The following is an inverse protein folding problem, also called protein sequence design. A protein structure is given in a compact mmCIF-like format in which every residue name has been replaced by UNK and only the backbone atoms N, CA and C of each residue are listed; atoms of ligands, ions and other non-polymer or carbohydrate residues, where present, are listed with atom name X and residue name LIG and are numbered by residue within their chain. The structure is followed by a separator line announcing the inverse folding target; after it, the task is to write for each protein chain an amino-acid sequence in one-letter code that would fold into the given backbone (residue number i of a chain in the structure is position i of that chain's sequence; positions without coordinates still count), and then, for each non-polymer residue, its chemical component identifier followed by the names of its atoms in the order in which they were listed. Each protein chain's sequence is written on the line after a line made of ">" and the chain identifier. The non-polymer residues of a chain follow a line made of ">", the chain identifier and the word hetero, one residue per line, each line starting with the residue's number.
data_IF_490069771610
#
_entry.id   IF_490069771610
#
_cell.length_a   1.000
_cell.length_b   1.000
_cell.length_c   1.000
_cell.angle_alpha   90.00
_cell.angle_beta   90.00
_cell.angle_gamma   90.00
#
_symmetry.space_group_name_H-M   'P 1'
#
loop_
_entity.id
_entity.type
_entity.pdbx_description
1 polymer ?
#
# COMPACT_ATOMS: atom_id res chain seq x y z
N UNK A 1 -9.60 16.79 -32.64
CA UNK A 1 -9.95 15.77 -32.47
C UNK A 1 -9.36 14.60 -32.59
N UNK A 2 -8.81 13.62 -31.51
CA UNK A 2 -9.55 13.25 -30.14
C UNK A 2 -8.59 13.64 -29.45
N UNK A 3 -9.07 13.79 -28.05
CA UNK A 3 -8.33 13.89 -26.32
C UNK A 3 -7.56 12.61 -26.73
N UNK A 4 -5.85 12.69 -25.18
CA UNK A 4 -6.09 11.91 -24.34
C UNK A 4 -5.42 11.00 -24.48
N UNK A 5 -4.05 10.71 -24.31
CA UNK A 5 -3.11 9.86 -23.44
C UNK A 5 -2.41 10.56 -22.30
N UNK A 6 -3.39 10.99 -21.21
CA UNK A 6 -2.73 11.41 -20.03
C UNK A 6 -1.88 10.01 -19.67
N UNK A 7 -0.76 9.48 -20.17
CA UNK A 7 -0.53 8.54 -19.35
C UNK A 7 -0.33 8.52 -17.64
N UNK A 8 -0.84 8.31 -16.88
CA UNK A 8 -0.65 8.27 -15.38
C UNK A 8 0.78 8.16 -14.63
N UNK A 9 1.17 9.45 -14.57
CA UNK A 9 2.57 9.69 -14.30
C UNK A 9 2.25 9.93 -12.75
N UNK A 10 2.06 8.44 -12.52
CA UNK A 10 1.76 8.05 -10.97
C UNK A 10 3.38 8.81 -10.38
N UNK A 11 2.95 9.65 -8.94
CA UNK A 11 3.57 10.27 -8.59
C UNK A 11 4.42 8.94 -7.43
N UNK A 12 6.37 9.28 -7.75
CA UNK A 12 7.21 8.48 -7.17
C UNK A 12 7.79 8.87 -6.08
N UNK A 13 8.27 8.08 -4.96
CA UNK A 13 9.63 8.51 -4.41
C UNK A 13 10.79 8.58 -5.02
N UNK A 14 11.43 9.24 -4.05
CA UNK A 14 13.37 9.40 -4.86
C UNK A 14 13.86 8.17 -4.18
N UNK A 15 13.29 7.19 -3.89
CA UNK A 15 13.71 5.68 -4.19
C UNK A 15 13.25 5.16 -5.00
N UNK A 16 12.32 5.62 -6.38
CA UNK A 16 11.62 4.89 -7.67
C UNK A 16 10.75 4.15 -7.39
N UNK A 17 10.20 3.99 -6.34
CA UNK A 17 9.12 3.12 -6.05
C UNK A 17 7.83 3.97 -5.82
N UNK A 18 6.40 3.53 -6.51
CA UNK A 18 5.50 4.49 -6.47
C UNK A 18 4.53 4.71 -5.56
N UNK A 19 4.28 6.22 -5.00
CA UNK A 19 3.84 6.63 -3.86
C UNK A 19 2.19 5.40 -3.36
N UNK A 20 1.87 5.54 -2.57
CA UNK A 20 0.74 5.03 -1.86
C UNK A 20 -0.71 5.13 -2.69
N UNK A 21 -1.61 4.46 -3.10
CA UNK A 21 -2.79 4.90 -3.40
C UNK A 21 -4.00 3.56 -3.18
N UNK A 22 -4.93 3.96 -3.78
CA UNK A 22 -6.10 2.87 -3.58
C UNK A 22 -6.08 1.47 -4.14
N UNK A 23 -5.07 1.16 -5.26
CA UNK A 23 -4.60 -0.21 -5.52
C UNK A 23 -3.22 -0.73 -5.24
N UNK A 24 -2.25 0.07 -5.32
CA UNK A 24 -1.00 -0.29 -5.01
C UNK A 24 -0.25 -0.53 -3.54
N UNK A 25 -0.90 -1.05 -2.26
CA UNK A 25 -1.15 -0.86 -1.46
C UNK A 25 0.25 -2.09 -0.60
N UNK A 26 -0.19 -3.80 -1.35
CA UNK A 26 0.78 -4.92 -1.36
C UNK A 26 2.32 -4.22 -1.80
N UNK A 27 2.69 -3.50 -2.79
CA UNK A 27 3.73 -3.22 -3.40
C UNK A 27 4.68 -2.12 -2.81
N UNK A 28 3.52 -1.47 -2.41
CA UNK A 28 4.28 -0.11 -1.61
C UNK A 28 4.69 -0.16 -0.37
N UNK A 29 4.17 -1.40 0.46
CA UNK A 29 3.95 -1.95 1.71
C UNK A 29 5.44 -2.50 1.41
N UNK A 30 5.73 -3.60 0.87
CA UNK A 30 7.22 -4.04 1.12
C UNK A 30 8.05 -2.55 0.76
N UNK A 31 7.98 -2.09 -0.43
CA UNK A 31 9.13 -1.20 -0.75
C UNK A 31 9.32 -0.31 0.49
N UNK A 32 8.02 0.81 1.18
CA UNK A 32 8.35 1.12 2.47
C UNK A 32 8.83 0.29 3.57
N UNK A 33 8.51 -1.00 3.67
CA UNK A 33 9.21 -1.85 4.63
C UNK A 33 10.65 -1.78 4.77
N UNK A 34 11.39 -2.46 3.18
CA UNK A 34 12.79 -2.08 3.02
C UNK A 34 13.17 -0.34 2.73
N UNK A 35 12.77 -0.06 2.92
CA UNK A 35 13.40 1.39 2.96
C UNK A 35 13.53 2.03 4.71
N UNK A 36 12.50 1.62 5.48
CA UNK A 36 12.79 1.53 6.81
C UNK A 36 13.61 0.87 7.67
N UNK A 37 13.66 -0.32 7.17
CA UNK A 37 14.86 -1.62 7.28
C UNK A 37 16.26 -0.57 7.25
N UNK A 38 16.39 -0.31 6.32
CA UNK A 38 17.44 0.28 5.35
C UNK A 38 17.89 1.88 6.35
N UNK A 39 17.09 2.37 6.98
CA UNK A 39 17.28 3.47 8.25
C UNK A 39 17.29 3.10 9.46
N UNK A 40 16.63 1.77 9.19
CA UNK A 40 17.04 1.72 11.14
C UNK A 40 15.64 1.98 11.80
N UNK A 41 14.50 2.11 11.30
CA UNK A 41 13.49 2.65 11.17
C UNK A 41 12.10 1.96 11.49
N UNK A 42 12.15 0.72 11.35
CA UNK A 42 11.47 -0.23 11.37
C UNK A 42 10.81 -1.14 12.92
N UNK A 43 11.73 -0.78 13.72
CA UNK A 43 11.36 -1.03 14.86
C UNK A 43 10.60 -0.10 15.81
N UNK A 44 10.29 0.98 15.48
CA UNK A 44 9.48 2.03 15.77
C UNK A 44 8.46 2.08 15.03
N UNK A 45 8.34 1.50 13.67
CA UNK A 45 7.00 1.49 13.10
C UNK A 45 6.17 -0.09 13.87
N UNK A 46 6.89 -0.99 13.26
CA UNK A 46 6.24 -2.29 14.21
C UNK A 46 5.92 -2.53 15.84
N UNK A 47 6.61 -1.77 16.76
CA UNK A 47 6.29 -1.72 18.01
C UNK A 47 5.16 -0.40 18.31
N UNK A 48 4.25 -0.85 19.50
CA UNK A 48 3.52 0.63 19.96
C UNK A 48 4.62 1.77 20.58
N UNK A 49 4.01 2.66 21.05
CA UNK A 49 4.33 3.67 21.49
C UNK A 49 5.39 3.06 22.90
N UNK A 50 6.70 3.04 23.20
CA UNK A 50 6.76 2.61 24.83
C UNK A 50 6.22 3.84 25.63
N UNK A 51 6.04 2.97 26.58
CA UNK A 51 5.45 3.44 28.21
C UNK A 51 6.38 4.89 28.26
N UNK A 52 7.61 4.61 28.20
CA UNK A 52 9.00 5.44 28.82
C UNK A 52 9.48 5.81 27.10
N UNK A 53 9.21 7.01 26.92
CA UNK A 53 9.90 7.63 25.99
C UNK A 53 10.91 8.45 26.42
N UNK A 54 12.17 7.97 25.36
CA UNK A 54 13.49 8.89 25.25
C UNK A 54 13.37 9.63 23.93
N UNK A 55 14.34 10.60 23.96
CA UNK A 55 14.87 11.32 22.85
C UNK A 55 15.02 10.72 21.51
N UNK A 56 15.76 9.69 21.43
CA UNK A 56 16.02 8.88 20.81
C UNK A 56 14.77 8.05 20.24
N UNK A 57 13.68 7.77 20.90
CA UNK A 57 12.95 6.60 20.23
C UNK A 57 11.93 7.86 19.28
N UNK A 58 11.98 9.56 19.73
CA UNK A 58 11.04 10.46 19.52
C UNK A 58 11.57 10.87 17.99
N UNK A 59 13.09 10.99 17.89
CA UNK A 59 13.68 11.14 16.49
C UNK A 59 13.56 10.47 15.69
N UNK A 60 13.53 8.77 15.89
CA UNK A 60 13.65 7.89 15.21
C UNK A 60 11.79 7.81 15.05
N UNK A 61 10.84 8.01 15.68
CA UNK A 61 9.75 7.84 15.27
C UNK A 61 9.13 8.97 14.41
N UNK A 62 9.66 10.22 14.74
CA UNK A 62 9.51 11.26 14.04
C UNK A 62 10.08 11.44 12.78
N UNK A 63 11.21 10.51 12.04
CA UNK A 63 11.75 10.19 11.08
C UNK A 63 10.94 8.96 10.17
N UNK A 64 10.43 8.13 10.95
CA UNK A 64 9.69 7.29 10.37
C UNK A 64 8.08 7.68 9.85
N UNK A 65 7.48 8.35 10.74
CA UNK A 65 6.48 8.98 10.16
C UNK A 65 6.67 9.95 8.91
N UNK A 66 7.91 10.53 9.23
CA UNK A 66 8.09 11.71 7.46
C UNK A 66 8.17 10.16 6.64
N UNK A 67 8.74 9.40 6.52
CA UNK A 67 8.98 8.46 5.65
C UNK A 67 7.29 8.05 5.25
N UNK A 68 7.23 7.39 6.11
CA UNK A 68 6.03 7.21 5.83
C UNK A 68 4.82 7.93 4.48
N UNK A 69 5.17 9.66 5.69
CA UNK A 69 3.93 10.33 4.93
C UNK A 69 4.95 10.68 3.69
N UNK A 70 6.01 10.91 3.42
CA UNK A 70 6.22 11.07 2.36
C UNK A 70 6.00 9.94 1.16
N UNK A 71 5.70 8.73 1.60
CA UNK A 71 5.49 7.87 0.66
C UNK A 71 4.29 7.67 0.28
N UNK A 72 3.08 8.62 0.32
CA UNK A 72 1.56 8.45 0.07
C UNK A 72 1.18 9.76 -0.77
N UNK A 73 0.04 9.42 -1.57
CA UNK A 73 -0.03 10.41 -2.25
C UNK A 73 -1.15 11.17 -1.41
N UNK A 74 -1.07 12.74 -1.50
CA UNK A 74 -1.94 13.92 -0.74
C UNK A 74 -3.27 12.88 -0.32
N UNK A 75 -4.46 12.30 -1.38
CA UNK A 75 -5.47 11.97 -1.25
C UNK A 75 -5.48 11.12 0.21
N UNK A 76 -4.42 10.36 0.65
CA UNK A 76 -4.30 9.42 1.49
C UNK A 76 -3.86 10.15 3.01
N UNK A 77 -3.80 11.47 2.55
CA UNK A 77 -2.99 12.38 4.18
C UNK A 77 -4.33 12.29 4.98
N UNK A 78 -5.84 12.28 4.63
CA UNK A 78 -7.03 12.32 5.57
C UNK A 78 -7.00 11.26 6.51
N UNK A 79 -6.33 9.82 5.91
CA UNK A 79 -6.13 8.57 7.21
C UNK A 79 -5.30 8.99 8.23
N UNK A 80 -4.09 9.73 7.64
CA UNK A 80 -3.18 9.79 8.91
C UNK A 80 -2.87 11.56 9.87
N UNK A 81 -3.98 12.36 9.41
CA UNK A 81 -4.47 13.38 10.39
C UNK A 81 -4.41 12.99 11.29
N UNK A 82 -3.60 13.49 12.49
CA UNK A 82 -3.70 13.53 13.96
C UNK A 82 -3.44 12.25 14.27
N UNK A 83 -2.29 11.42 13.24
CA UNK A 83 -1.97 10.33 14.18
C UNK A 83 -0.42 10.59 14.89
N UNK A 84 -0.03 10.47 15.81
CA UNK A 84 1.33 10.63 16.70
C UNK A 84 2.62 10.18 16.68
N UNK A 85 2.32 8.74 16.14
CA UNK A 85 3.27 7.69 15.99
C UNK A 85 3.37 6.96 14.45
N UNK A 86 4.57 5.99 14.24
CA UNK A 86 4.38 5.69 12.90
C UNK A 86 4.06 4.58 12.93
N UNK A 87 4.13 3.93 14.11
CA UNK A 87 3.15 2.49 14.59
C UNK A 87 1.38 2.98 14.37
N UNK A 88 0.85 3.94 14.48
CA UNK A 88 -0.62 3.96 13.86
C UNK A 88 -0.64 4.39 12.57
N UNK A 89 0.40 5.03 12.29
CA UNK A 89 0.38 5.59 10.79
C UNK A 89 0.02 4.03 9.98
N UNK A 90 1.08 3.27 10.18
CA UNK A 90 1.23 1.75 9.91
C UNK A 90 0.27 1.11 10.08
N UNK A 91 -0.27 0.90 11.36
CA UNK A 91 -1.59 0.11 10.96
C UNK A 91 -2.72 0.69 10.71
N UNK A 92 -2.88 2.18 10.21
CA UNK A 92 -4.34 2.47 9.67
C UNK A 92 -4.07 1.92 8.61
N UNK A 93 -2.95 2.14 7.72
CA UNK A 93 -3.10 1.73 6.01
C UNK A 93 -3.54 0.45 6.28
N UNK A 94 -2.43 -0.96 7.41
CA UNK A 94 -2.56 -2.27 7.42
C UNK A 94 -4.69 -2.69 7.12
N UNK A 95 -5.20 -1.50 8.04
CA UNK A 95 -6.45 -1.77 8.60
C UNK A 95 -7.55 -1.35 7.14
N UNK A 96 -7.05 -0.28 6.19
CA UNK A 96 -7.74 0.07 5.55
C UNK A 96 -7.70 -0.82 4.49
N UNK A 97 -6.32 -0.98 3.96
CA UNK A 97 -6.24 -1.85 2.58
C UNK A 97 -6.02 -3.25 2.86
N UNK A 98 -6.05 -4.28 4.60
CA UNK A 98 -6.62 -5.34 4.57
C UNK A 98 -8.00 -5.29 4.31
N UNK A 99 -8.70 -4.61 4.09
CA UNK A 99 -10.44 -4.51 4.03
C UNK A 99 -10.70 -4.65 2.66
N UNK A 100 -9.89 -3.69 2.20
CA UNK A 100 -9.97 -3.56 0.49
C UNK A 100 -9.60 -4.80 -0.17
N UNK A 101 -8.20 -5.67 0.14
CA UNK A 101 -7.97 -6.98 -0.21
C UNK A 101 -8.82 -7.53 -0.03
N UNK A 102 -9.64 -7.59 1.21
CA UNK A 102 -10.51 -9.06 1.39
C UNK A 102 -11.77 -8.73 -0.03
N UNK A 103 -12.56 -7.13 0.25
CA UNK A 103 -13.58 -7.16 -0.76
C UNK A 103 -13.36 -7.26 -2.41
N UNK A 104 -11.59 -6.66 -2.43
CA UNK A 104 -11.51 -6.81 -3.93
C UNK A 104 -11.57 -8.24 -3.95
N UNK A 105 -11.00 -9.24 -3.25
CA UNK A 105 -10.59 -10.96 -3.22
C UNK A 105 -12.06 -11.26 -3.42
N UNK A 106 -13.17 -11.12 -2.92
CA UNK A 106 -14.62 -11.38 -2.87
C UNK A 106 -15.20 -10.67 -4.05
N UNK A 107 -15.21 -9.29 -4.97
CA UNK A 107 -15.24 -9.06 -5.71
C UNK A 107 -14.84 -10.11 -7.08
N UNK A 108 -13.50 -10.78 -7.18
CA UNK A 108 -12.93 -11.51 -7.82
C UNK A 108 -13.38 -12.62 -7.93
N UNK A 109 -13.53 -13.77 -6.51
CA UNK A 109 -14.02 -14.58 -6.50
C UNK A 109 -15.60 -14.84 -6.81
N UNK A 110 -16.33 -13.71 -6.87
CA UNK A 110 -17.31 -13.15 -7.43
C UNK A 110 -17.72 -13.19 -8.90
N UNK A 111 -16.59 -12.46 -9.46
CA UNK A 111 -16.23 -12.52 -10.94
C UNK A 111 -15.63 -14.09 -11.41
N UNK A 112 -15.23 -14.75 -11.18
CA UNK A 112 -15.04 -16.40 -10.94
C UNK A 112 -15.55 -17.06 -11.08
N UNK A 113 -16.41 -17.09 -10.06
CA UNK A 113 -18.02 -17.67 -10.08
C UNK A 113 -18.54 -17.66 -11.25
N UNK A 114 -18.69 -16.27 -11.87
CA UNK A 114 -19.52 -15.94 -12.42
C UNK A 114 -19.40 -15.80 -13.93
N UNK A 115 -17.91 -16.06 -14.11
CA UNK A 115 -17.82 -16.40 -15.10
C UNK A 115 -17.31 -17.75 -16.01
N UNK A 116 -18.59 -17.98 -16.42
CA UNK A 116 -18.79 -19.55 -17.65
C UNK A 116 -17.87 -19.48 -18.71
N UNK A 117 -16.78 -20.14 -18.70
CA UNK A 117 -16.23 -20.80 -20.05
C UNK A 117 -17.24 -20.44 -21.17
N UNK A 118 -16.89 -19.80 -21.99
CA UNK A 118 -17.46 -19.35 -22.96
C UNK A 118 -17.23 -19.80 -24.21
N UNK A 119 -15.80 -19.67 -24.71
CA UNK A 119 -15.18 -20.51 -25.63
C UNK A 119 -13.70 -20.44 -25.62
N UNK A 120 -12.81 -21.33 -26.15
CA UNK A 120 -11.42 -21.26 -26.34
C UNK A 120 -10.70 -22.64 -26.28
N UNK A 121 -9.55 -22.29 -26.35
CA UNK A 121 -8.56 -23.64 -25.13
C UNK A 121 -8.35 -23.27 -23.88
N UNK A 122 -8.34 -24.56 -23.12
CA UNK A 122 -8.25 -24.67 -21.52
C UNK A 122 -7.29 -24.15 -21.00
N UNK A 123 -5.89 -23.58 -21.90
CA UNK A 123 -4.65 -22.50 -21.64
C UNK A 123 -4.73 -20.92 -21.62
N UNK A 124 -5.65 -20.68 -22.18
CA UNK A 124 -6.52 -19.26 -22.83
C UNK A 124 -6.87 -18.50 -21.24
N UNK A 125 -7.98 -19.74 -21.14
CA UNK A 125 -8.38 -19.67 -20.11
C UNK A 125 -7.86 -19.98 -18.39
N UNK A 126 -7.09 -20.76 -18.22
CA UNK A 126 -6.22 -20.46 -17.70
C UNK A 126 -5.56 -19.26 -17.12
N UNK A 127 -4.83 -18.59 -18.57
CA UNK A 127 -3.95 -17.05 -18.56
C UNK A 127 -5.05 -16.62 -18.24
N UNK A 128 -6.27 -16.25 -18.36
CA UNK A 128 -6.67 -15.42 -18.19
C UNK A 128 -8.04 -15.15 -16.75
N UNK A 129 -7.35 -16.43 -15.97
CA UNK A 129 -8.09 -16.24 -14.67
C UNK A 129 -6.74 -16.42 -13.73
N UNK A 130 -5.48 -16.03 -14.26
CA UNK A 130 -3.98 -16.16 -13.22
C UNK A 130 -3.85 -14.12 -13.19
N UNK A 131 -4.06 -13.42 -14.49
CA UNK A 131 -4.29 -11.89 -14.78
C UNK A 131 -5.46 -11.19 -13.43
N UNK A 132 -6.53 -12.43 -13.56
CA UNK A 132 -7.43 -11.89 -12.19
C UNK A 132 -6.81 -11.82 -10.86
N UNK A 133 -6.28 -12.79 -10.10
CA UNK A 133 -5.56 -12.84 -8.92
C UNK A 133 -4.41 -11.87 -8.72
N UNK A 134 -3.31 -11.34 -9.86
CA UNK A 134 -2.16 -11.10 -9.80
C UNK A 134 -2.45 -9.42 -10.22
#
# INVERSE_FOLDING_TARGET
>A
MAESNSHDRGAFTKYGFRLLNSTNYDHWRQKMFFLLCKEDLWEVTEKPKPTEVNLNWIALNRQAMSRIGLGIEDAQLKHIVGLTTAHEMWTVFEKIYSTVNVSSRHHLYRKFTQSKWTSGTMAEYIDQMLDLVF
#
